data_IF_817202182343
#
_entry.id   IF_817202182343
#
_cell.length_a   1.000
_cell.length_b   1.000
_cell.length_c   1.000
_cell.angle_alpha   90.00
_cell.angle_beta   90.00
_cell.angle_gamma   90.00
#
_symmetry.space_group_name_H-M   'P 1'
#
loop_
_entity.id
_entity.type
_entity.pdbx_description
1 polymer ?
#
# COMPACT_ATOMS: atom_id res chain seq x y z
N UNK A 1 -83.20 -19.55 7.79
CA UNK A 1 -82.65 -19.96 7.50
C UNK A 1 -82.16 -18.72 6.64
N UNK A 2 -81.21 -17.84 6.14
CA UNK A 2 -80.94 -17.23 5.40
C UNK A 2 -81.61 -17.51 3.69
N UNK A 3 -82.16 -16.55 3.20
CA UNK A 3 -82.85 -16.66 2.01
C UNK A 3 -81.92 -17.13 0.86
N UNK A 4 -81.88 -17.47 0.01
CA UNK A 4 -80.79 -18.12 -1.19
C UNK A 4 -80.71 -16.74 -1.85
N UNK A 5 -81.02 -15.70 -2.01
CA UNK A 5 -80.82 -14.36 -2.37
C UNK A 5 -79.99 -13.89 -1.68
N UNK A 6 -79.86 -13.72 -0.52
CA UNK A 6 -78.73 -13.28 1.06
C UNK A 6 -77.50 -13.83 0.72
N UNK A 7 -77.68 -15.08 0.13
CA UNK A 7 -76.31 -16.04 -0.08
C UNK A 7 -75.78 -15.76 -1.07
N UNK A 8 -77.01 -15.39 -2.33
CA UNK A 8 -75.98 -14.97 -3.52
C UNK A 8 -75.31 -13.50 -3.83
N UNK A 9 -76.54 -12.53 -2.96
CA UNK A 9 -75.66 -11.20 -2.56
C UNK A 9 -74.20 -11.07 -1.93
N UNK A 10 -74.27 -12.27 -0.70
CA UNK A 10 -72.80 -11.96 -0.25
C UNK A 10 -71.59 -12.89 -0.68
N UNK A 11 -71.90 -13.60 -1.93
CA UNK A 11 -71.11 -14.42 -2.85
C UNK A 11 -70.28 -13.05 -3.86
N UNK A 12 -71.43 -12.43 -4.30
CA UNK A 12 -71.06 -11.63 -5.48
C UNK A 12 -70.56 -10.14 -4.70
N UNK A 13 -70.65 -9.83 -3.46
CA UNK A 13 -69.81 -8.88 -2.73
C UNK A 13 -68.77 -9.53 -2.25
N UNK A 14 -68.02 -10.70 -1.93
CA UNK A 14 -66.72 -11.21 -1.65
C UNK A 14 -65.83 -11.20 -3.31
N UNK A 15 -66.63 -11.70 -3.82
CA UNK A 15 -66.00 -11.85 -5.04
C UNK A 15 -65.75 -10.57 -5.77
N UNK A 16 -66.56 -9.59 -5.80
CA UNK A 16 -66.48 -8.60 -5.95
C UNK A 16 -65.03 -7.32 -5.11
N UNK A 17 -65.08 -7.84 -3.96
CA UNK A 17 -63.61 -7.59 -3.05
C UNK A 17 -62.50 -8.25 -3.47
N UNK A 18 -62.36 -9.43 -3.94
CA UNK A 18 -61.52 -10.11 -3.93
C UNK A 18 -60.69 -9.28 -5.88
N UNK A 19 -61.67 -9.01 -6.28
CA UNK A 19 -61.36 -8.69 -7.74
C UNK A 19 -60.98 -7.09 -7.87
N UNK A 20 -61.36 -6.53 -6.33
CA UNK A 20 -60.58 -4.99 -6.36
C UNK A 20 -59.45 -5.21 -5.57
N UNK A 21 -59.20 -5.70 -4.64
CA UNK A 21 -57.65 -5.98 -4.17
C UNK A 21 -57.13 -7.22 -4.99
N UNK A 22 -57.32 -7.21 -6.08
CA UNK A 22 -56.34 -7.82 -7.07
C UNK A 22 -55.63 -7.12 -7.94
N UNK A 23 -56.98 -6.14 -8.51
CA UNK A 23 -56.59 -4.66 -9.47
C UNK A 23 -55.61 -3.96 -8.60
N UNK A 24 -55.77 -4.09 -6.97
CA UNK A 24 -55.10 -2.87 -6.28
C UNK A 24 -53.69 -3.68 -6.34
N UNK A 25 -53.60 -4.58 -6.01
CA UNK A 25 -52.21 -5.23 -5.64
C UNK A 25 -51.62 -4.86 -7.48
N UNK A 26 -52.14 -5.75 -8.45
CA UNK A 26 -51.84 -5.77 -9.78
C UNK A 26 -50.63 -4.02 -9.55
N UNK A 27 -52.02 -3.24 -9.44
CA UNK A 27 -51.78 -1.25 -9.80
C UNK A 27 -50.47 -1.45 -8.76
N UNK A 28 -50.13 -1.36 -7.72
CA UNK A 28 -49.23 -1.23 -6.99
C UNK A 28 -48.08 -1.72 -7.16
N UNK A 29 -48.03 -3.10 -7.54
CA UNK A 29 -46.64 -3.96 -8.25
C UNK A 29 -46.16 -2.91 -9.15
N UNK A 30 -47.00 -2.85 -10.51
CA UNK A 30 -46.85 -1.66 -11.68
C UNK A 30 -46.16 -0.57 -11.17
N UNK A 31 -46.87 0.14 -10.00
CA UNK A 31 -46.22 1.68 -9.96
C UNK A 31 -45.07 1.54 -9.75
N UNK A 32 -44.29 0.67 -9.10
CA UNK A 32 -42.72 0.85 -8.53
C UNK A 32 -42.03 0.43 -9.95
N UNK A 33 -42.47 -0.15 -10.88
CA UNK A 33 -41.48 -0.58 -12.64
C UNK A 33 -41.96 0.48 -13.03
N UNK A 34 -42.71 1.69 -13.02
CA UNK A 34 -43.81 3.26 -13.33
C UNK A 34 -42.28 4.36 -13.26
N UNK A 35 -41.81 4.26 -12.96
CA UNK A 35 -40.94 4.93 -12.61
C UNK A 35 -39.54 5.40 -13.76
N UNK A 36 -39.77 6.60 -14.27
CA UNK A 36 -39.41 7.32 -15.64
C UNK A 36 -38.14 7.51 -15.20
N UNK A 37 -37.02 6.27 -15.60
CA UNK A 37 -36.04 6.37 -15.84
C UNK A 37 -35.16 7.15 -17.06
N UNK A 38 -33.98 7.45 -17.18
CA UNK A 38 -33.04 7.74 -18.64
C UNK A 38 -32.25 6.32 -18.87
N UNK A 39 -32.39 6.08 -19.99
CA UNK A 39 -31.18 4.92 -19.88
C UNK A 39 -29.97 5.59 -20.59
N UNK A 40 -28.88 5.21 -20.46
CA UNK A 40 -27.54 5.22 -20.62
C UNK A 40 -26.91 3.95 -20.76
N UNK A 41 -25.69 4.40 -21.49
CA UNK A 41 -24.74 3.03 -21.85
C UNK A 41 -23.45 3.23 -21.97
N UNK A 42 -22.83 2.43 -21.35
CA UNK A 42 -21.37 2.42 -20.83
C UNK A 42 -20.66 1.19 -21.70
N UNK A 43 -19.41 1.25 -21.70
CA UNK A 43 -18.70 0.21 -22.69
C UNK A 43 -17.57 -0.56 -21.59
N UNK A 44 -17.16 -1.65 -21.12
CA UNK A 44 -16.17 -2.02 -21.12
C UNK A 44 -14.90 -2.58 -21.79
N UNK A 45 -13.88 -2.79 -21.42
CA UNK A 45 -12.88 -3.51 -22.33
C UNK A 45 -12.21 -4.11 -20.94
N UNK A 46 -12.90 -4.60 -20.23
CA UNK A 46 -12.66 -5.31 -18.73
C UNK A 46 -13.56 -6.50 -18.66
N UNK A 47 -13.24 -7.08 -17.74
CA UNK A 47 -14.17 -8.35 -17.41
C UNK A 47 -15.13 -7.56 -16.04
N UNK A 48 -16.43 -7.70 -16.65
CA UNK A 48 -17.54 -7.68 -15.87
C UNK A 48 -17.93 -8.09 -15.02
N UNK A 49 -17.48 -9.00 -14.56
CA UNK A 49 -17.65 -10.48 -13.67
C UNK A 49 -17.84 -10.17 -12.25
N UNK A 50 -19.17 -10.24 -11.57
CA UNK A 50 -19.61 -10.04 -10.15
C UNK A 50 -20.79 -9.22 -11.01
N UNK A 51 -20.74 -8.45 -11.56
CA UNK A 51 -21.81 -7.34 -11.96
C UNK A 51 -23.19 -7.98 -12.67
N UNK A 52 -24.04 -8.03 -12.05
CA UNK A 52 -25.71 -8.63 -12.17
C UNK A 52 -26.47 -7.67 -12.53
N UNK A 53 -27.20 -8.11 -13.73
CA UNK A 53 -28.74 -7.39 -13.91
C UNK A 53 -28.95 -6.90 -12.38
N UNK A 54 -30.05 -5.67 -12.24
CA UNK A 54 -29.78 -4.57 -10.91
C UNK A 54 -29.27 -4.41 -10.02
N UNK A 55 -28.00 -4.34 -10.29
CA UNK A 55 -26.88 -4.45 -9.95
C UNK A 55 -27.03 -2.48 -9.68
N UNK A 56 -26.09 -2.24 -8.20
CA UNK A 56 -26.21 -0.29 -7.90
C UNK A 56 -25.67 0.15 -8.96
N UNK A 57 -26.14 1.42 -9.56
CA UNK A 57 -25.53 2.67 -10.35
C UNK A 57 -25.67 3.42 -8.98
N UNK A 58 -24.55 3.62 -8.54
CA UNK A 58 -24.13 5.13 -7.56
C UNK A 58 -23.75 6.01 -8.21
N UNK A 59 -23.84 7.40 -7.88
CA UNK A 59 -23.07 8.28 -8.14
C UNK A 59 -21.94 8.77 -6.61
N UNK A 60 -21.06 8.44 -6.77
CA UNK A 60 -19.80 9.08 -5.97
C UNK A 60 -20.18 8.31 -4.13
N UNK A 61 -20.52 6.66 -4.51
CA UNK A 61 -21.80 6.16 -3.12
C UNK A 61 -23.10 6.41 -2.87
N UNK A 62 -23.67 7.31 -3.60
CA UNK A 62 -24.95 7.32 -3.61
C UNK A 62 -25.64 6.80 -4.37
N UNK A 63 -26.60 5.66 -4.40
CA UNK A 63 -27.62 5.06 -5.32
C UNK A 63 -28.13 6.07 -6.37
N UNK A 64 -28.17 6.00 -7.82
CA UNK A 64 -28.63 6.61 -8.57
C UNK A 64 -29.71 6.09 -9.89
N UNK A 65 -29.37 4.86 -9.89
CA UNK A 65 -30.06 3.52 -10.92
C UNK A 65 -29.17 2.39 -10.59
N UNK A 66 -29.82 2.17 -11.92
CA UNK A 66 -29.44 0.45 -11.54
C UNK A 66 -29.10 -0.43 -12.88
N UNK A 67 -28.27 -1.53 -13.33
CA UNK A 67 -27.84 -1.90 -14.06
C UNK A 67 -29.08 -3.01 -14.90
N UNK A 68 -29.54 -2.22 -16.13
CA UNK A 68 -31.00 -2.99 -16.64
C UNK A 68 -30.63 -4.24 -17.49
N UNK A 69 -29.30 -3.95 -18.30
CA UNK A 69 -28.68 -5.38 -18.84
C UNK A 69 -27.29 -4.99 -19.00
N UNK A 70 -26.40 -6.67 -19.41
CA UNK A 70 -25.54 -6.80 -20.25
C UNK A 70 -25.29 -7.65 -20.83
N UNK A 71 -24.45 -7.27 -22.28
CA UNK A 71 -24.78 -7.70 -23.56
C UNK A 71 -23.05 -7.80 -24.31
N UNK A 72 -23.44 -8.36 -24.96
CA UNK A 72 -21.39 -8.25 -25.61
C UNK A 72 -22.12 -7.65 -26.61
N UNK A 73 -20.90 -6.37 -27.06
CA UNK A 73 -21.04 -5.19 -28.46
C UNK A 73 -21.08 -5.87 -29.40
N UNK A 74 -21.43 -5.54 -30.26
CA UNK A 74 -21.24 -5.79 -31.73
C UNK A 74 -20.02 -5.89 -32.51
N UNK A 75 -19.41 -5.33 -31.96
CA UNK A 75 -17.94 -6.09 -32.10
C UNK A 75 -16.65 -7.16 -31.35
N UNK A 76 -18.04 -7.63 -30.71
CA UNK A 76 -17.31 -8.79 -29.73
C UNK A 76 -16.37 -8.83 -29.09
N UNK A 77 -15.84 -7.41 -28.61
CA UNK A 77 -14.97 -6.54 -27.95
C UNK A 77 -14.85 -6.26 -27.00
N UNK A 78 -16.38 -5.71 -26.73
CA UNK A 78 -16.81 -4.73 -25.64
C UNK A 78 -17.74 -5.55 -24.91
N UNK A 79 -18.17 -5.07 -23.88
CA UNK A 79 -19.37 -5.25 -23.12
C UNK A 79 -20.00 -4.19 -22.75
N UNK A 80 -21.22 -4.19 -23.38
CA UNK A 80 -21.99 -3.14 -23.02
C UNK A 80 -23.06 -3.46 -22.02
N UNK A 81 -23.05 -2.50 -21.07
CA UNK A 81 -23.86 -2.38 -20.00
C UNK A 81 -24.50 -0.99 -20.18
N UNK A 82 -25.84 -1.46 -20.36
CA UNK A 82 -27.16 -0.52 -20.23
C UNK A 82 -27.72 -0.26 -18.67
N UNK A 83 -27.39 1.05 -18.28
CA UNK A 83 -28.12 1.95 -17.22
C UNK A 83 -29.03 2.65 -17.29
N UNK A 84 -30.14 2.51 -16.50
CA UNK A 84 -31.33 2.80 -15.90
C UNK A 84 -31.00 3.83 -14.58
N UNK A 85 -31.29 4.47 -15.08
CA UNK A 85 -30.98 6.17 -14.03
C UNK A 85 -32.60 6.84 -13.80
N UNK A 86 -32.40 6.85 -12.31
CA UNK A 86 -33.88 6.84 -11.58
C UNK A 86 -34.47 8.38 -11.29
N UNK A 87 -32.93 9.23 -10.90
CA UNK A 87 -32.60 10.07 -10.21
C UNK A 87 -33.77 11.62 -11.01
N UNK A 88 -34.54 11.10 -12.28
CA UNK A 88 -34.82 12.32 -12.68
C UNK A 88 -33.91 13.76 -13.59
N UNK A 89 -32.31 13.59 -13.05
CA UNK A 89 -31.25 14.04 -14.20
C UNK A 89 -30.75 13.57 -14.66
N UNK A 90 -30.48 14.22 -15.60
CA UNK A 90 -29.80 13.97 -17.17
C UNK A 90 -28.46 14.02 -16.44
N UNK A 91 -27.36 12.69 -16.98
CA UNK A 91 -26.02 12.98 -16.80
C UNK A 91 -25.06 13.72 -17.30
N UNK A 92 -24.40 14.80 -16.55
CA UNK A 92 -23.74 15.61 -17.53
C UNK A 92 -22.08 14.97 -18.22
N UNK A 93 -21.76 15.34 -19.28
CA UNK A 93 -20.56 14.87 -20.35
C UNK A 93 -19.51 14.62 -20.06
N UNK A 94 -19.32 15.35 -18.91
CA UNK A 94 -18.14 14.72 -17.84
C UNK A 94 -17.88 13.40 -17.11
N UNK A 95 -19.24 12.98 -16.97
CA UNK A 95 -19.41 11.53 -15.61
C UNK A 95 -18.44 10.59 -16.83
N UNK A 96 -17.98 9.55 -15.93
CA UNK A 96 -17.35 8.15 -16.36
C UNK A 96 -18.27 7.48 -15.29
N UNK A 97 -17.97 6.69 -15.97
CA UNK A 97 -18.06 5.02 -15.13
C UNK A 97 -17.37 4.22 -15.11
N UNK A 98 -17.21 3.56 -13.53
CA UNK A 98 -16.31 2.61 -13.30
C UNK A 98 -16.53 1.65 -12.31
N UNK A 99 -15.88 0.52 -12.89
CA UNK A 99 -16.37 -1.09 -11.97
C UNK A 99 -15.57 -1.26 -10.43
N UNK A 100 -16.31 -1.17 -9.39
CA UNK A 100 -16.35 -1.28 -8.54
C UNK A 100 -16.79 -2.34 -7.52
N UNK A 101 -16.08 -2.91 -6.40
CA UNK A 101 -16.28 -3.96 -5.91
C UNK A 101 -17.12 -3.45 -4.24
N UNK A 102 -17.80 -4.47 -4.47
CA UNK A 102 -18.75 -4.70 -2.78
C UNK A 102 -17.87 -5.47 -1.76
N UNK A 103 -16.87 -4.74 -1.17
CA UNK A 103 -15.72 -5.69 -0.55
C UNK A 103 -15.50 -6.54 -1.07
N UNK A 104 -15.18 -7.93 -0.54
CA UNK A 104 -14.52 -9.13 -0.93
C UNK A 104 -14.90 -10.35 -1.76
N UNK A 105 -16.41 -10.47 -1.46
CA UNK A 105 -17.26 -11.31 -2.13
C UNK A 105 -17.29 -11.47 -3.89
N UNK A 106 -16.72 -10.46 -4.57
CA UNK A 106 -16.39 -10.53 -6.41
C UNK A 106 -18.41 -9.62 -6.29
N UNK A 107 -18.89 -9.44 -5.36
CA UNK A 107 -19.32 -8.77 -5.97
C UNK A 107 -19.17 -7.02 -6.55
N UNK A 108 -19.81 -6.52 -7.58
CA UNK A 108 -19.87 -5.26 -8.57
C UNK A 108 -20.92 -4.16 -8.49
N UNK A 109 -20.29 -3.22 -8.74
CA UNK A 109 -21.51 -2.04 -9.34
C UNK A 109 -21.13 -1.10 -10.05
N UNK A 110 -21.88 -0.29 -10.42
CA UNK A 110 -21.21 1.28 -11.18
C UNK A 110 -21.39 2.27 -10.23
N UNK A 111 -19.55 2.59 -10.15
CA UNK A 111 -19.38 3.86 -9.95
C UNK A 111 -19.47 4.94 -10.87
N UNK A 112 -20.60 6.14 -10.58
CA UNK A 112 -20.72 7.12 -11.66
C UNK A 112 -19.42 8.22 -10.58
N UNK A 113 -18.55 8.75 -11.33
CA UNK A 113 -18.16 9.80 -11.23
C UNK A 113 -17.46 10.84 -12.06
N UNK A 114 -17.21 11.97 -11.74
CA UNK A 114 -16.75 13.09 -12.91
C UNK A 114 -15.22 13.10 -12.98
N UNK A 115 -14.82 13.00 -14.16
CA UNK A 115 -13.62 12.59 -15.11
C UNK A 115 -13.13 14.57 -14.20
N UNK A 116 -12.22 13.87 -13.69
CA UNK A 116 -11.07 15.57 -13.44
C UNK A 116 -10.68 15.87 -14.70
N UNK A 117 -10.22 17.43 -14.13
CA UNK A 117 -9.77 17.89 -15.29
C UNK A 117 -8.09 17.89 -15.08
N UNK A 118 -7.82 17.55 -16.58
CA UNK A 118 -6.59 16.97 -16.64
C UNK A 118 -6.14 15.51 -17.04
N UNK A 119 -7.47 14.63 -16.44
CA UNK A 119 -7.57 13.37 -16.83
C UNK A 119 -7.72 12.96 -18.35
N UNK A 120 -6.67 12.06 -18.89
CA UNK A 120 -6.67 11.62 -20.05
C UNK A 120 -8.15 10.61 -19.78
N UNK A 121 -8.83 10.85 -21.46
CA UNK A 121 -9.79 10.02 -21.53
C UNK A 121 -9.68 8.71 -22.28
N UNK A 122 -9.87 7.48 -21.11
CA UNK A 122 -9.54 6.14 -21.12
C UNK A 122 -10.64 5.17 -21.59
N UNK A 123 -11.94 5.94 -21.95
CA UNK A 123 -13.02 5.25 -22.26
C UNK A 123 -12.06 4.22 -23.83
N UNK A 124 -12.88 2.79 -23.93
CA UNK A 124 -12.60 2.07 -25.10
C UNK A 124 -12.81 2.62 -26.68
N UNK A 125 -12.50 3.10 -27.19
CA UNK A 125 -12.81 3.35 -29.07
C UNK A 125 -14.21 2.60 -29.47
N UNK A 126 -15.16 3.45 -29.74
CA UNK A 126 -16.19 2.90 -30.17
C UNK A 126 -16.52 2.80 -31.78
N UNK A 127 -16.35 1.71 -32.59
CA UNK A 127 -16.63 1.55 -34.24
C UNK A 127 -17.57 1.34 -34.77
N UNK A 128 -18.82 1.48 -34.06
CA UNK A 128 -20.26 1.38 -34.13
C UNK A 128 -20.93 1.92 -33.20
N UNK A 129 -22.45 2.65 -33.88
CA UNK A 129 -23.36 3.50 -33.76
C UNK A 129 -23.72 2.81 -31.83
N UNK A 130 -24.73 4.03 -31.04
CA UNK A 130 -24.67 3.53 -29.67
C UNK A 130 -26.39 3.96 -29.77
N UNK A 131 -27.45 3.11 -29.35
CA UNK A 131 -28.88 3.10 -29.14
C UNK A 131 -29.25 4.37 -27.81
N UNK A 132 -28.26 4.48 -26.78
CA UNK A 132 -28.40 4.90 -25.97
C UNK A 132 -27.47 6.13 -25.44
N UNK A 133 -27.68 7.35 -24.98
CA UNK A 133 -26.71 8.33 -24.48
C UNK A 133 -25.33 7.68 -23.81
N UNK A 134 -23.97 7.98 -24.53
CA UNK A 134 -22.76 6.88 -24.10
C UNK A 134 -22.87 8.23 -22.64
N UNK A 135 -22.11 7.02 -21.36
CA UNK A 135 -21.34 7.27 -20.65
C UNK A 135 -20.18 6.52 -20.51
N UNK A 136 -18.88 7.52 -20.90
CA UNK A 136 -17.14 7.24 -21.24
C UNK A 136 -17.11 6.56 -19.72
N UNK A 137 -16.51 5.19 -19.84
CA UNK A 137 -15.67 4.30 -18.73
C UNK A 137 -14.37 4.20 -19.21
N UNK A 138 -13.99 4.13 -17.35
CA UNK A 138 -12.54 4.01 -16.72
C UNK A 138 -12.03 2.71 -16.51
N UNK A 139 -11.11 2.75 -16.42
CA UNK A 139 -10.50 1.30 -15.90
C UNK A 139 -11.05 0.74 -14.04
N UNK A 140 -11.38 -0.25 -14.12
CA UNK A 140 -11.23 -0.29 -12.49
C UNK A 140 -10.37 -0.64 -11.72
N UNK A 141 -10.66 -0.46 -10.34
CA UNK A 141 -9.10 -0.55 -9.13
C UNK A 141 -8.66 -1.65 -9.98
N UNK A 142 -9.24 -2.41 -9.39
CA UNK A 142 -8.20 -4.00 -10.24
C UNK A 142 -7.62 -4.33 -11.17
N UNK A 143 -8.08 -3.55 -12.09
CA UNK A 143 -7.79 -3.52 -14.37
C UNK A 143 -6.24 -2.55 -13.64
N UNK A 144 -6.68 -1.23 -12.76
CA UNK A 144 -5.32 -0.44 -12.87
C UNK A 144 -4.19 -1.48 -11.84
N UNK A 145 -4.38 -1.87 -10.90
CA UNK A 145 -3.36 -2.61 -10.02
C UNK A 145 -2.74 -3.56 -10.79
N UNK A 146 -3.78 -4.39 -11.50
CA UNK A 146 -2.90 -5.51 -12.37
C UNK A 146 -2.21 -5.27 -13.81
N UNK A 147 -2.13 -3.66 -14.62
CA UNK A 147 -1.57 -3.28 -15.36
C UNK A 147 -0.19 -2.51 -14.92
N UNK A 148 -0.11 -2.10 -13.71
CA UNK A 148 0.73 -1.70 -12.69
C UNK A 148 1.66 -2.83 -12.50
N UNK A 149 1.11 -3.79 -12.38
CA UNK A 149 2.22 -5.29 -11.87
C UNK A 149 2.86 -5.32 -13.40
N UNK A 150 2.12 -5.62 -13.92
CA UNK A 150 2.71 -5.98 -15.68
C UNK A 150 3.79 -4.81 -16.02
N UNK A 151 3.38 -3.91 -15.93
CA UNK A 151 4.08 -2.90 -16.30
C UNK A 151 5.68 -2.92 -15.62
N UNK A 152 5.65 -3.25 -14.42
CA UNK A 152 6.94 -3.45 -13.44
C UNK A 152 7.52 -4.43 -14.46
N UNK A 153 6.39 -5.73 -14.22
CA UNK A 153 7.53 -7.20 -15.06
C UNK A 153 7.86 -6.84 -16.11
N UNK A 154 7.40 -6.18 -17.31
CA UNK A 154 8.26 -5.41 -18.01
C UNK A 154 9.25 -4.57 -18.14
N UNK A 155 9.15 -3.90 -17.20
CA UNK A 155 10.42 -3.47 -16.28
C UNK A 155 11.60 -3.79 -16.16
N UNK A 156 11.32 -5.08 -14.98
CA UNK A 156 12.40 -5.98 -14.63
C UNK A 156 13.04 -6.66 -15.55
N UNK A 157 11.96 -7.65 -16.63
CA UNK A 157 12.15 -8.14 -17.91
C UNK A 157 13.60 -7.34 -18.72
N UNK A 158 13.00 -5.82 -18.84
CA UNK A 158 14.31 -5.20 -19.54
C UNK A 158 15.22 -4.90 -18.95
N UNK A 159 15.75 -5.09 -17.80
CA UNK A 159 17.31 -5.16 -17.26
C UNK A 159 17.91 -6.20 -17.70
N UNK A 160 19.13 -5.45 -18.25
CA UNK A 160 20.30 -6.51 -19.34
C UNK A 160 20.94 -6.81 -18.56
N UNK A 161 20.75 -8.12 -17.46
CA UNK A 161 21.43 -8.49 -16.43
C UNK A 161 22.62 -9.17 -17.26
N UNK A 162 22.53 -9.64 -18.52
CA UNK A 162 23.75 -10.22 -18.79
C UNK A 162 25.16 -8.97 -19.44
N UNK A 163 24.39 -7.91 -19.82
CA UNK A 163 25.37 -6.16 -19.62
C UNK A 163 25.75 -6.45 -18.50
N UNK A 164 24.75 -6.31 -17.50
CA UNK A 164 25.30 -6.16 -15.92
C UNK A 164 26.72 -7.21 -15.42
N UNK A 165 26.35 -8.41 -15.96
CA UNK A 165 27.23 -9.53 -15.44
C UNK A 165 29.01 -9.05 -16.25
N UNK A 166 28.52 -8.40 -17.93
CA UNK A 166 29.46 -8.48 -18.73
C UNK A 166 30.33 -6.80 -17.90
N UNK A 167 29.74 -6.33 -17.60
CA UNK A 167 30.32 -5.04 -16.71
C UNK A 167 30.91 -5.39 -15.37
N UNK A 168 30.26 -5.91 -14.59
CA UNK A 168 30.95 -6.32 -13.53
C UNK A 168 31.93 -7.40 -13.56
N UNK A 169 32.41 -8.29 -14.58
CA UNK A 169 33.75 -9.16 -15.31
C UNK A 169 34.50 -8.13 -15.76
N UNK A 170 34.34 -7.20 -16.47
CA UNK A 170 34.99 -6.44 -16.86
C UNK A 170 35.58 -5.23 -16.21
N UNK A 171 34.80 -4.68 -15.15
CA UNK A 171 35.39 -4.26 -14.11
C UNK A 171 36.24 -5.24 -13.01
N UNK A 172 36.20 -6.24 -12.58
CA UNK A 172 36.46 -7.24 -11.97
C UNK A 172 38.17 -7.47 -12.69
N UNK A 173 38.31 -7.76 -14.21
CA UNK A 173 39.44 -7.90 -15.07
C UNK A 173 40.12 -6.58 -15.05
N UNK A 174 39.76 -5.18 -14.93
CA UNK A 174 40.38 -3.97 -14.70
C UNK A 174 40.60 -3.75 -13.21
N UNK A 175 40.41 -4.14 -12.15
CA UNK A 175 40.63 -4.14 -10.69
C UNK A 175 41.94 -4.75 -11.07
N UNK A 176 41.79 -6.44 -11.77
CA UNK A 176 43.41 -7.33 -11.74
C UNK A 176 44.89 -6.45 -12.50
N UNK A 177 44.26 -5.79 -13.50
CA UNK A 177 45.31 -4.69 -14.10
C UNK A 177 45.70 -3.27 -13.25
N UNK A 178 44.68 -3.07 -12.22
CA UNK A 178 45.38 -1.74 -11.33
C UNK A 178 46.12 -2.16 -9.84
N UNK A 179 46.07 -3.57 -9.53
CA UNK A 179 47.03 -3.98 -8.59
C UNK A 179 48.31 -3.81 -8.54
N UNK A 180 49.07 -3.21 -9.87
CA UNK A 180 50.54 -2.76 -9.47
C UNK A 180 50.57 -1.60 -9.37
N UNK A 181 49.77 -0.79 -8.78
CA UNK A 181 49.77 0.57 -8.29
C UNK A 181 48.46 1.17 -7.12
N UNK A 182 48.93 0.56 -6.43
CA UNK A 182 48.16 0.85 -4.89
C UNK A 182 48.75 2.39 -4.15
N UNK A 183 48.27 3.30 -4.73
CA UNK A 183 48.02 4.38 -3.72
C UNK A 183 47.19 4.09 -2.51
N UNK A 184 47.56 3.49 -1.45
CA UNK A 184 47.59 3.09 -0.05
C UNK A 184 47.34 4.33 0.49
N UNK A 185 47.41 5.26 0.22
CA UNK A 185 47.84 6.77 0.81
C UNK A 185 46.72 7.68 0.53
N UNK A 186 45.84 7.25 -0.55
CA UNK A 186 44.39 7.61 -1.60
C UNK A 186 43.58 6.91 -0.66
N UNK A 187 43.89 5.80 -0.31
CA UNK A 187 42.55 5.00 0.55
C UNK A 187 42.48 5.42 2.31
N UNK A 188 43.64 5.74 2.70
CA UNK A 188 43.98 6.03 4.26
C UNK A 188 43.42 7.50 4.34
N UNK A 189 43.81 8.71 3.08
CA UNK A 189 43.27 9.55 3.01
C UNK A 189 41.66 9.71 2.67
N UNK A 190 41.62 9.30 2.04
CA UNK A 190 39.33 9.08 1.57
C UNK A 190 39.40 8.22 3.03
N UNK A 191 39.83 7.53 3.60
CA UNK A 191 38.71 7.00 4.95
C UNK A 191 38.97 7.90 6.28
N UNK A 192 39.87 8.48 6.09
CA UNK A 192 40.09 10.21 6.95
C UNK A 192 39.58 10.75 6.93
N UNK A 193 39.15 11.61 5.73
CA UNK A 193 37.52 12.50 5.44
C UNK A 193 36.75 11.80 5.35
N UNK A 194 36.43 10.61 5.38
CA UNK A 194 35.26 10.18 5.49
C UNK A 194 35.12 9.97 7.25
N UNK A 195 35.52 9.70 7.71
CA UNK A 195 35.77 9.56 9.27
C UNK A 195 35.49 11.06 10.29
N UNK A 196 36.34 12.19 9.19
CA UNK A 196 36.31 13.37 9.78
C UNK A 196 34.76 14.40 9.16
N UNK A 197 34.32 13.88 8.57
CA UNK A 197 32.68 13.89 8.07
C UNK A 197 31.94 13.29 8.82
N UNK A 198 31.86 12.09 9.43
CA UNK A 198 31.12 11.30 10.81
C UNK A 198 31.60 12.00 12.20
N UNK A 199 32.77 12.78 12.13
CA UNK A 199 33.04 13.01 13.17
C UNK A 199 32.43 14.92 13.66
N UNK A 200 32.29 15.70 12.04
CA UNK A 200 32.22 16.72 12.43
C UNK A 200 30.28 16.36 12.21
N UNK A 201 29.83 15.63 11.91
CA UNK A 201 27.89 15.52 12.17
C UNK A 201 27.89 14.98 13.18
N UNK A 202 28.56 14.04 14.18
CA UNK A 202 28.42 13.76 15.30
C UNK A 202 28.83 14.76 16.14
N UNK A 203 29.66 15.46 16.07
CA UNK A 203 30.24 16.77 16.97
C UNK A 203 29.40 17.93 16.71
N UNK A 204 28.72 18.27 15.99
CA UNK A 204 27.39 19.22 15.48
C UNK A 204 26.85 19.23 15.96
N UNK A 205 26.13 20.32 16.73
CA UNK A 205 24.90 20.44 17.65
C UNK A 205 23.41 20.09 16.63
N UNK A 206 23.65 19.91 15.26
CA UNK A 206 22.68 19.04 14.39
C UNK A 206 21.95 17.97 15.00
N UNK A 207 22.29 17.14 15.55
CA UNK A 207 22.11 16.07 16.47
C UNK A 207 21.31 16.44 17.74
N UNK A 208 22.27 17.16 18.31
CA UNK A 208 20.95 17.50 19.73
C UNK A 208 20.11 18.45 19.50
N UNK A 209 20.24 19.06 18.23
CA UNK A 209 18.45 19.84 17.76
C UNK A 209 17.36 18.73 16.95
N UNK A 210 17.98 17.66 16.65
CA UNK A 210 17.15 16.36 16.43
C UNK A 210 16.90 15.91 17.31
N UNK A 211 17.46 15.70 18.47
CA UNK A 211 17.18 14.80 19.75
C UNK A 211 16.28 15.74 20.47
N UNK A 212 16.65 17.27 20.65
CA UNK A 212 15.96 18.38 21.79
C UNK A 212 14.33 18.48 20.53
N UNK A 213 14.30 18.63 19.02
CA UNK A 213 12.74 18.56 18.75
C UNK A 213 11.88 17.32 18.75
N UNK A 214 12.56 15.88 19.01
CA UNK A 214 12.22 14.89 19.38
C UNK A 214 11.55 14.90 20.90
N UNK A 215 12.37 15.11 21.15
CA UNK A 215 12.04 15.70 22.79
C UNK A 215 10.86 16.79 23.04
N UNK A 216 10.72 17.74 22.45
CA UNK A 216 10.00 18.77 22.79
C UNK A 216 8.74 17.88 22.02
N UNK A 217 8.71 17.31 20.54
CA UNK A 217 7.69 16.83 20.26
C UNK A 217 6.87 15.96 20.93
N UNK A 218 7.53 15.01 21.54
CA UNK A 218 6.95 13.87 23.09
C UNK A 218 6.61 14.49 24.18
N UNK A 219 6.67 15.65 24.45
CA UNK A 219 6.27 16.60 26.02
C UNK A 219 5.06 17.30 25.21
N UNK A 220 4.70 17.73 24.00
CA UNK A 220 3.67 18.28 23.02
C UNK A 220 2.91 17.30 22.75
N UNK A 221 2.76 15.81 22.32
CA UNK A 221 2.41 14.97 22.38
C UNK A 221 1.39 14.22 23.86
N UNK A 222 2.44 14.69 24.90
CA UNK A 222 1.70 13.81 25.97
C UNK A 222 0.50 14.97 26.56
N UNK A 223 0.80 16.24 26.53
CA UNK A 223 0.02 17.31 26.70
C UNK A 223 -1.33 17.31 25.89
N UNK A 224 -1.23 16.87 24.92
CA UNK A 224 -2.39 16.43 23.87
C UNK A 224 -2.84 15.57 24.40
N UNK A 225 -2.70 14.17 25.01
CA UNK A 225 -2.93 13.13 25.64
C UNK A 225 -3.62 13.43 26.56
N UNK A 226 -3.29 13.71 27.54
CA UNK A 226 -3.50 14.74 28.94
C UNK A 226 -5.00 15.35 28.76
N UNK A 227 -4.84 16.15 28.14
CA UNK A 227 -6.36 16.79 27.39
C UNK A 227 -7.21 16.40 26.69
N UNK A 228 -6.66 15.48 25.64
CA UNK A 228 -7.18 14.05 24.90
C UNK A 228 -8.22 13.72 26.08
N UNK A 229 -7.47 12.62 27.02
CA UNK A 229 -7.90 11.70 28.39
C UNK A 229 -8.89 12.35 28.86
N UNK A 230 -8.76 13.89 29.45
CA UNK A 230 -9.76 14.06 30.49
C UNK A 230 -10.95 14.64 29.60
N UNK A 231 -10.60 14.90 28.19
CA UNK A 231 -11.87 15.27 27.34
C UNK A 231 -12.56 14.17 27.27
N UNK A 232 -11.69 13.14 26.93
CA UNK A 232 -13.18 11.84 27.07
C UNK A 232 -13.91 10.98 28.37
N UNK A 233 -12.75 11.42 29.18
CA UNK A 233 -13.40 11.32 30.71
C UNK A 233 -14.68 12.05 31.09
N UNK A 234 -14.95 13.11 30.51
CA UNK A 234 -16.23 14.07 30.96
C UNK A 234 -16.97 14.14 29.91
N UNK A 235 -16.60 13.85 28.63
CA UNK A 235 -17.85 13.14 27.76
C UNK A 235 -18.63 11.81 28.48
N UNK A 236 -17.92 10.78 28.74
CA UNK A 236 -18.42 9.76 29.60
C UNK A 236 -19.34 9.91 30.38
N UNK A 237 -18.55 10.96 31.47
CA UNK A 237 -19.44 11.14 32.49
C UNK A 237 -20.96 11.97 31.96
N UNK A 238 -20.95 12.63 31.36
CA UNK A 238 -22.12 13.53 30.42
C UNK A 238 -22.96 12.30 29.37
N UNK A 239 -22.32 11.17 29.27
CA UNK A 239 -23.20 9.98 28.39
C UNK A 239 -23.80 9.33 29.80
N UNK A 240 -23.02 9.49 30.41
CA UNK A 240 -23.97 8.29 32.16
C UNK A 240 -24.87 9.39 32.48
N UNK A 241 -24.96 10.53 32.50
CA UNK A 241 -25.79 11.30 33.36
C UNK A 241 -27.03 11.83 32.77
N UNK A 242 -26.40 12.10 31.45
CA UNK A 242 -27.74 12.02 30.14
C UNK A 242 -28.72 11.25 30.31
N UNK A 243 -29.50 10.97 31.09
CA UNK A 243 -31.07 10.29 30.90
C UNK A 243 -32.01 11.06 30.54
N UNK A 244 -31.96 11.02 28.88
CA UNK A 244 -32.94 11.78 27.98
C UNK A 244 -32.45 12.31 27.21
N UNK A 245 -31.53 12.44 26.75
CA UNK A 245 -31.18 13.40 25.48
C UNK A 245 -31.29 12.66 24.03
N UNK A 246 -32.00 12.81 23.19
CA UNK A 246 -32.57 12.83 21.97
C UNK A 246 -31.51 11.29 20.97
N UNK A 247 -31.89 10.09 20.91
CA UNK A 247 -31.33 9.13 20.34
C UNK A 247 -30.80 9.47 18.54
N UNK A 248 -30.78 11.09 18.12
CA UNK A 248 -30.24 11.21 17.25
C UNK A 248 -28.65 12.29 17.89
N UNK A 249 -28.62 12.36 18.81
CA UNK A 249 -27.41 13.02 19.18
C UNK A 249 -25.94 11.77 19.52
N UNK A 250 -26.90 11.16 20.16
CA UNK A 250 -26.08 9.67 21.10
C UNK A 250 -25.54 9.22 20.10
N UNK A 251 -25.34 9.09 18.71
CA UNK A 251 -24.95 8.75 17.47
C UNK A 251 -23.38 8.78 16.98
N UNK A 252 -23.73 10.49 17.39
CA UNK A 252 -22.13 11.22 16.61
C UNK A 252 -21.10 11.80 17.93
N UNK A 253 -21.84 11.34 19.46
CA UNK A 253 -20.99 11.48 20.33
C UNK A 253 -19.85 10.46 20.75
N UNK A 254 -20.58 9.08 20.31
CA UNK A 254 -20.29 7.96 20.13
C UNK A 254 -18.97 7.62 19.19
N UNK A 255 -19.34 8.16 17.99
CA UNK A 255 -18.10 7.89 16.94
C UNK A 255 -17.20 9.14 17.22
N UNK A 256 -17.56 10.20 17.68
CA UNK A 256 -16.15 11.00 17.85
C UNK A 256 -15.40 10.37 19.67
N UNK A 257 -15.74 9.67 19.97
CA UNK A 257 -15.45 8.93 21.45
C UNK A 257 -14.42 7.75 21.13
N UNK A 258 -14.80 7.13 19.64
CA UNK A 258 -14.08 6.13 19.33
C UNK A 258 -12.77 6.41 18.49
N UNK A 259 -13.29 7.70 17.75
CA UNK A 259 -12.44 8.34 17.00
C UNK A 259 -11.45 9.22 17.48
N UNK A 260 -11.36 9.39 19.11
CA UNK A 260 -10.82 10.17 19.87
C UNK A 260 -9.73 9.03 20.90
N UNK A 261 -10.18 7.55 21.00
CA UNK A 261 -9.96 6.85 21.50
C UNK A 261 -8.93 5.99 20.60
N UNK A 262 -9.20 5.70 19.14
CA UNK A 262 -8.29 5.34 18.17
C UNK A 262 -6.97 6.79 18.02
N UNK A 263 -6.96 8.10 18.03
CA UNK A 263 -6.31 8.87 18.18
C UNK A 263 -5.02 9.16 19.38
N UNK A 264 -5.50 8.83 20.56
CA UNK A 264 -5.02 8.34 21.61
C UNK A 264 -4.12 7.27 21.48
N UNK A 265 -4.72 6.21 20.91
CA UNK A 265 -4.07 5.00 20.88
C UNK A 265 -2.64 5.23 19.40
N UNK A 266 -3.27 5.40 18.66
CA UNK A 266 -2.16 5.66 17.43
C UNK A 266 -0.80 7.12 18.18
N UNK A 267 -1.47 7.55 19.02
CA UNK A 267 0.09 8.62 19.63
C UNK A 267 0.51 7.86 20.59
N UNK A 268 0.17 6.96 21.20
CA UNK A 268 0.78 6.26 21.97
C UNK A 268 1.87 5.07 20.92
N UNK A 269 1.35 4.40 19.83
CA UNK A 269 2.28 3.84 19.45
C UNK A 269 3.44 4.77 19.15
N UNK A 270 3.28 5.81 18.45
CA UNK A 270 3.84 6.83 17.88
C UNK A 270 5.25 7.29 19.16
N UNK A 271 5.22 7.59 20.20
CA UNK A 271 5.44 7.33 21.24
C UNK A 271 6.61 6.62 22.16
N UNK A 272 5.95 5.21 21.46
CA UNK A 272 6.93 4.01 22.01
C UNK A 272 8.25 3.91 20.87
N UNK A 273 7.62 4.17 19.38
CA UNK A 273 8.61 4.39 18.36
C UNK A 273 9.35 5.65 18.11
N UNK A 274 9.06 6.75 18.54
CA UNK A 274 9.73 7.71 19.06
C UNK A 274 10.57 7.56 20.34
N UNK A 275 10.39 6.68 21.25
CA UNK A 275 11.77 6.96 22.32
C UNK A 275 12.40 5.92 21.95
N UNK A 276 12.42 4.52 21.29
CA UNK A 276 13.07 3.42 20.87
C UNK A 276 14.07 4.08 19.93
N UNK A 277 13.75 4.87 18.93
CA UNK A 277 14.35 5.95 18.04
C UNK A 277 15.81 6.43 18.87
N UNK A 278 14.85 7.33 20.26
CA UNK A 278 16.11 7.98 20.73
C UNK A 278 17.45 7.06 21.81
N UNK A 279 16.45 6.30 22.35
CA UNK A 279 17.30 5.39 22.71
C UNK A 279 18.24 4.43 22.22
N UNK A 280 17.86 3.87 20.98
CA UNK A 280 18.74 3.50 19.93
C UNK A 280 19.28 3.99 18.92
N UNK A 281 20.02 5.45 18.74
CA UNK A 281 20.46 6.52 18.17
C UNK A 281 21.62 6.25 19.19
N UNK A 282 21.26 6.13 20.15
CA UNK A 282 22.99 6.38 21.76
C UNK A 282 23.82 5.53 21.08
N UNK A 283 23.03 4.10 21.35
CA UNK A 283 23.77 2.68 21.00
C UNK A 283 24.11 2.73 20.03
N UNK A 284 23.93 2.77 18.53
CA UNK A 284 23.89 2.80 17.64
C UNK A 284 25.32 3.50 17.13
N UNK A 285 25.26 4.60 17.41
CA UNK A 285 26.25 6.02 17.64
C UNK A 285 27.48 5.48 18.22
N UNK A 286 27.31 4.98 19.62
CA UNK A 286 28.93 4.20 20.33
C UNK A 286 29.47 3.14 19.42
N UNK A 287 28.32 1.90 18.75
CA UNK A 287 29.19 1.13 18.57
C UNK A 287 29.83 1.25 16.83
N UNK A 288 29.37 1.91 16.67
CA UNK A 288 30.17 2.73 15.78
C UNK A 288 31.21 3.45 15.53
N UNK A 289 31.19 4.28 16.72
CA UNK A 289 33.19 4.47 16.98
C UNK A 289 33.70 3.47 17.64
N UNK A 290 33.43 2.67 18.04
CA UNK A 290 33.72 1.57 18.59
C UNK A 290 34.02 1.05 17.52
N UNK A 291 33.46 0.57 16.53
CA UNK A 291 33.81 -0.73 15.57
C UNK A 291 34.88 0.49 14.37
N UNK A 292 34.81 1.24 14.25
CA UNK A 292 35.87 2.54 12.92
C UNK A 292 36.98 2.51 13.96
N UNK A 293 37.03 3.03 15.02
CA UNK A 293 38.07 2.81 16.12
C UNK A 293 39.51 1.60 15.53
N UNK A 294 38.91 0.73 15.71
CA UNK A 294 39.18 -0.45 15.62
C UNK A 294 39.18 -1.10 14.36
N UNK A 295 38.77 -0.65 13.48
CA UNK A 295 38.86 -1.20 11.60
C UNK A 295 40.08 -0.37 11.32
N UNK A 296 40.34 1.23 12.08
CA UNK A 296 41.16 1.72 11.72
C UNK A 296 42.55 1.56 12.16
N UNK A 297 42.80 0.89 13.73
CA UNK A 297 43.52 0.45 14.03
C UNK A 297 44.23 -1.01 13.65
N UNK A 298 43.04 -1.71 13.22
CA UNK A 298 43.82 -3.19 12.04
C UNK A 298 43.98 -3.16 10.74
N UNK A 299 43.46 -2.04 10.25
CA UNK A 299 43.91 -1.34 8.95
C UNK A 299 45.50 -0.89 9.24
N UNK A 300 45.63 -0.14 9.54
CA UNK A 300 46.69 0.72 10.28
C UNK A 300 48.45 -0.50 10.42
N UNK A 301 47.72 -1.87 11.22
CA UNK A 301 48.75 -2.65 11.55
C UNK A 301 49.14 -3.53 10.53
N UNK A 302 47.62 -4.12 9.89
CA UNK A 302 47.89 -4.53 8.63
C UNK A 302 48.49 -3.87 7.62
N UNK A 303 48.65 -2.52 7.19
CA UNK A 303 49.92 -1.82 6.33
C UNK A 303 51.23 -1.99 7.11
N UNK A 304 51.09 -1.61 8.66
CA UNK A 304 52.56 -2.06 9.32
C UNK A 304 53.21 -3.01 8.67
N UNK A 305 52.52 -4.73 9.20
CA UNK A 305 52.29 -5.88 8.70
C UNK A 305 53.38 -6.04 6.78
N UNK A 306 52.75 -5.03 6.09
CA UNK A 306 52.72 -5.26 4.78
C UNK A 306 53.70 -4.50 4.51
N UNK A 307 54.11 -3.70 5.11
CA UNK A 307 55.22 -2.64 4.90
C UNK A 307 56.60 -3.48 5.37
N UNK A 308 56.22 -4.45 6.58
CA UNK A 308 57.42 -5.25 7.09
C UNK A 308 57.57 -6.42 5.94
N UNK A 309 56.77 -7.21 5.42
CA UNK A 309 56.65 -8.00 4.84
C UNK A 309 57.38 -8.09 3.45
N UNK A 310 57.18 -6.67 2.60
CA UNK A 310 57.72 -5.96 1.67
C UNK A 310 58.98 -5.59 1.81
N UNK A 311 59.62 -5.17 3.00
CA UNK A 311 61.03 -5.01 3.38
C UNK A 311 61.85 -6.16 3.33
N UNK A 312 61.36 -7.36 3.93
CA UNK A 312 61.74 -8.82 3.77
C UNK A 312 61.74 -9.34 3.33
N UNK A 313 60.90 -9.05 1.91
CA UNK A 313 60.95 -9.22 0.47
C UNK A 313 61.93 -8.65 -0.45
N UNK A 314 62.31 -7.54 -0.26
CA UNK A 314 63.01 -6.51 -0.82
C UNK A 314 64.71 -7.06 -0.01
N UNK A 315 64.92 -7.06 1.02
CA UNK A 315 66.37 -7.91 1.36
C UNK A 315 66.69 -9.40 1.72
N UNK A 316 65.46 -10.28 1.69
CA UNK A 316 65.92 -11.63 1.12
C UNK A 316 64.78 -12.06 0.66
N UNK A 317 65.17 -11.89 -1.03
CA UNK A 317 64.77 -12.48 -2.14
C UNK A 317 64.02 -13.95 -1.89
N UNK A 318 65.33 -14.50 -1.65
CA UNK A 318 66.09 -15.70 -2.20
C UNK A 318 65.31 -16.62 -1.30
N UNK A 319 64.55 -16.55 -0.06
CA UNK A 319 64.14 -17.80 0.90
C UNK A 319 62.64 -17.61 1.06
N UNK A 320 62.03 -17.13 -0.57
CA UNK A 320 60.66 -17.92 -1.17
C UNK A 320 60.87 -18.66 -2.19
N UNK A 321 62.19 -18.41 -3.26
CA UNK A 321 62.34 -19.46 -3.74
C UNK A 321 63.02 -21.03 -3.82
N UNK A 322 63.85 -21.02 -2.38
CA UNK A 322 64.49 -22.12 -1.43
C UNK A 322 64.20 -22.15 0.11
N UNK A 323 62.83 -22.50 0.19
CA UNK A 323 62.56 -22.78 1.64
C UNK A 323 63.77 -23.78 2.41
N UNK A 324 64.62 -23.54 3.29
CA UNK A 324 65.60 -24.04 4.13
C UNK A 324 64.89 -25.70 4.68
N UNK A 325 65.00 -26.90 3.93
CA UNK A 325 64.35 -27.80 4.62
C UNK A 325 64.45 -28.24 5.98
N UNK A 326 63.17 -28.61 6.28
CA UNK A 326 62.55 -28.52 7.52
C UNK A 326 63.97 -29.46 8.48
N UNK A 327 64.44 -29.44 9.58
CA UNK A 327 65.70 -29.73 10.41
C UNK A 327 65.00 -30.99 10.87
N UNK A 328 66.04 -32.26 10.31
CA UNK A 328 65.70 -33.32 10.55
C UNK A 328 65.06 -33.84 11.86
N UNK A 329 64.35 -34.49 11.97
CA UNK A 329 63.74 -35.21 13.26
C UNK A 329 64.58 -36.06 13.98
N UNK A 330 65.81 -36.18 15.19
CA UNK A 330 66.49 -37.32 15.92
C UNK A 330 64.69 -38.32 16.04
N UNK A 331 64.96 -39.48 15.18
CA UNK A 331 64.48 -40.33 15.54
C UNK A 331 64.94 -41.37 16.64
N UNK A 332 65.00 -40.93 17.98
CA UNK A 332 65.50 -41.88 19.28
C UNK A 332 65.15 -43.50 18.67
N UNK A 333 65.97 -44.32 18.43
CA UNK A 333 65.74 -45.48 18.01
C UNK A 333 65.03 -46.07 19.69
N UNK A 334 64.05 -46.62 20.00
CA UNK A 334 63.93 -47.08 21.03
C UNK A 334 63.96 -48.50 20.99
N UNK A 335 65.52 -48.78 21.40
CA UNK A 335 66.00 -49.71 21.81
C UNK A 335 65.21 -50.64 22.74
N UNK A 336 64.80 -51.87 22.08
CA UNK A 336 63.95 -52.88 22.34
C UNK A 336 64.64 -53.42 24.22
N UNK A 337 63.97 -53.54 24.78
CA UNK A 337 64.41 -54.57 26.19
C UNK A 337 62.99 -55.38 26.43
N UNK A 338 63.00 -56.44 25.56
CA UNK A 338 62.01 -58.27 25.88
C UNK A 338 63.28 -58.61 26.77
N UNK A 339 63.25 -58.80 28.27
CA UNK A 339 63.02 -59.76 28.97
C UNK A 339 62.58 -59.41 30.74
#
# INVERSE_FOLDING_TARGET
MASQKTKFAVGLFVAGGITIAVIAFVWLGMSRFLQKGHYYVTYFNESVQGLDIDSSVKYRGVPVGRVDRIEVAPDSKLIKVVLKIETGQELERDIVAQLKSVGITGAMFIELDRLKKGEPDRSPPLSFPSEYPIVASKPSDISQFLQGVDDILVKINGIDFQGIALRIKNSLERIDQTVTDIDLKGLIRKAETSLDSMNRILADNRWQSILAGAEQATISLNTVLQKGSSAAASAEKMFVNAEGIITEKQQTIRTTLDQLRSAIENANILMEKGSSLVAGTDDTVSHLKKNLVVTVQNLAQASANLNSLIELLMDQPSQLLLGDAPVPRKIELEKGRNE
#
